data_IF_887647194315
#
_entry.id   IF_887647194315
#
_cell.length_a   1.000
_cell.length_b   1.000
_cell.length_c   1.000
_cell.angle_alpha   90.00
_cell.angle_beta   90.00
_cell.angle_gamma   90.00
#
_symmetry.space_group_name_H-M   'P 1'
#
loop_
_entity.id
_entity.type
_entity.pdbx_description
1 polymer ?
#
# COMPACT_ATOMS: atom_id res chain seq x y z
N UNK A 1 15.37 11.72 -22.68
CA UNK A 1 14.69 12.22 -21.67
C UNK A 1 14.39 11.36 -21.10
N UNK A 2 13.93 11.03 -19.93
CA UNK A 2 12.92 10.40 -19.35
C UNK A 2 11.43 9.98 -19.67
N UNK A 3 10.92 9.03 -19.47
CA UNK A 3 9.55 8.65 -20.32
C UNK A 3 8.49 9.46 -19.46
N UNK A 4 7.25 9.79 -19.81
CA UNK A 4 5.80 10.46 -18.72
C UNK A 4 5.96 9.37 -17.49
N UNK A 5 6.19 8.11 -17.52
CA UNK A 5 6.38 7.53 -16.19
C UNK A 5 7.12 7.53 -15.54
N UNK A 6 8.61 7.66 -15.64
CA UNK A 6 9.45 8.12 -15.42
C UNK A 6 9.29 9.35 -14.12
N UNK A 7 8.70 10.65 -15.48
CA UNK A 7 8.87 11.42 -14.33
C UNK A 7 8.03 11.87 -13.51
N UNK A 8 6.73 10.91 -13.35
CA UNK A 8 5.65 10.86 -12.74
C UNK A 8 6.30 9.72 -11.46
N UNK A 9 7.23 8.86 -11.66
CA UNK A 9 7.39 8.57 -10.58
C UNK A 9 8.27 9.60 -9.12
N UNK A 10 9.41 10.00 -10.29
CA UNK A 10 10.22 10.90 -9.41
C UNK A 10 9.73 11.99 -9.31
N UNK A 11 8.78 12.94 -9.68
CA UNK A 11 7.80 13.57 -8.75
C UNK A 11 7.21 12.90 -7.56
N UNK A 12 6.11 11.57 -8.21
CA UNK A 12 5.95 10.81 -6.79
C UNK A 12 6.26 10.63 -5.41
N UNK A 13 7.82 10.26 -5.52
CA UNK A 13 8.63 10.19 -5.05
C UNK A 13 9.36 11.09 -4.43
N UNK A 14 9.38 12.18 -4.50
CA UNK A 14 10.15 13.25 -4.38
C UNK A 14 10.37 13.65 -3.02
N UNK A 15 11.34 14.28 -2.74
CA UNK A 15 11.86 14.12 -0.66
C UNK A 15 11.83 12.51 -0.34
N UNK A 16 11.46 11.52 -0.59
CA UNK A 16 11.10 10.17 0.13
C UNK A 16 13.03 9.85 -0.68
N UNK A 17 13.79 9.59 0.16
CA UNK A 17 14.68 8.71 0.03
C UNK A 17 15.27 7.34 0.83
N UNK A 18 14.47 7.36 1.92
CA UNK A 18 14.68 5.78 2.67
C UNK A 18 13.58 4.77 2.98
N UNK A 19 13.85 4.04 3.09
CA UNK A 19 12.62 3.01 3.67
C UNK A 19 11.77 3.97 5.08
N UNK A 20 10.73 3.68 5.29
CA UNK A 20 9.84 3.99 6.46
C UNK A 20 10.21 2.80 7.44
N UNK A 21 11.19 3.63 8.52
CA UNK A 21 11.64 2.71 9.46
C UNK A 21 10.56 2.26 10.56
N UNK A 22 10.87 0.75 10.88
CA UNK A 22 9.88 0.41 11.45
C UNK A 22 10.40 -0.11 13.22
N UNK A 23 9.97 -0.26 14.21
CA UNK A 23 10.31 -0.98 15.33
C UNK A 23 10.88 -2.13 15.00
N UNK A 24 12.38 -2.60 15.45
CA UNK A 24 12.74 -3.93 15.10
C UNK A 24 13.20 -4.10 13.21
N UNK A 25 13.08 -3.50 12.20
CA UNK A 25 13.48 -3.72 11.18
C UNK A 25 15.14 -3.46 11.54
N UNK A 26 15.57 -4.86 11.50
CA UNK A 26 16.94 -4.36 11.37
C UNK A 26 17.80 -4.29 10.13
N UNK A 27 16.67 -4.12 8.91
CA UNK A 27 17.52 -4.25 7.76
C UNK A 27 18.98 -5.41 7.17
N UNK A 28 18.43 -6.22 8.37
CA UNK A 28 19.27 -7.52 8.31
C UNK A 28 19.28 -8.53 7.12
N UNK A 29 20.20 -8.32 5.73
CA UNK A 29 19.99 -9.56 4.95
C UNK A 29 20.12 -10.67 5.58
N UNK A 30 19.14 -11.58 5.34
CA UNK A 30 19.62 -13.17 5.61
C UNK A 30 20.46 -13.63 5.36
N UNK A 31 21.56 -14.09 6.00
CA UNK A 31 22.75 -15.15 5.61
C UNK A 31 22.68 -15.71 4.72
N UNK A 32 23.69 -15.66 3.94
CA UNK A 32 23.64 -16.52 2.54
C UNK A 32 23.22 -17.75 2.67
N UNK A 33 22.56 -18.17 1.73
CA UNK A 33 22.00 -19.52 1.70
C UNK A 33 20.91 -20.20 2.52
N UNK A 34 20.34 -18.62 3.37
CA UNK A 34 19.26 -19.30 4.09
C UNK A 34 18.50 -18.13 4.25
N UNK A 35 16.95 -19.16 3.50
CA UNK A 35 15.85 -18.50 3.60
C UNK A 35 15.33 -18.16 4.47
N UNK A 36 14.63 -16.88 4.40
CA UNK A 36 14.25 -15.46 4.80
C UNK A 36 13.15 -16.12 5.53
N UNK A 37 12.85 -16.27 6.84
CA UNK A 37 11.64 -17.39 8.11
C UNK A 37 10.61 -15.85 8.10
N UNK A 38 9.83 -16.89 7.06
CA UNK A 38 8.58 -16.30 7.21
C UNK A 38 7.09 -16.60 7.90
N UNK A 39 6.77 -15.36 8.79
CA UNK A 39 5.50 -16.14 10.14
C UNK A 39 4.11 -15.46 9.21
N UNK A 40 3.30 -16.31 9.81
CA UNK A 40 1.69 -16.08 8.66
C UNK A 40 1.12 -15.69 10.41
N UNK A 41 0.34 -14.36 10.18
CA UNK A 41 -0.47 -14.80 11.11
C UNK A 41 -1.83 -13.89 10.38
N UNK A 42 -3.08 -14.82 10.21
CA UNK A 42 -4.23 -14.33 10.16
C UNK A 42 -5.09 -13.53 10.89
N UNK A 43 -5.73 -13.09 10.45
CA UNK A 43 -6.84 -12.17 11.49
C UNK A 43 -7.96 -11.85 10.85
N UNK A 44 -8.93 -12.51 10.67
CA UNK A 44 -10.53 -12.35 10.34
C UNK A 44 -11.00 -10.88 11.26
N UNK A 45 -11.94 -10.68 9.93
CA UNK A 45 -12.60 -9.32 10.30
C UNK A 45 -14.37 -10.00 10.89
N UNK A 46 -14.88 -9.51 11.41
CA UNK A 46 -16.47 -10.21 11.96
C UNK A 46 -17.42 -9.85 10.56
N UNK A 47 -18.18 -10.77 10.36
CA UNK A 47 -19.02 -10.28 8.59
C UNK A 47 -19.52 -8.89 8.57
N UNK A 48 -20.39 -8.25 10.04
CA UNK A 48 -20.68 -7.19 10.80
C UNK A 48 -20.10 -6.02 10.26
N UNK A 49 -18.87 -6.32 11.02
CA UNK A 49 -17.69 -5.05 10.72
C UNK A 49 -16.78 -5.00 9.21
N UNK A 50 -16.82 -6.37 8.24
CA UNK A 50 -16.42 -6.37 6.80
C UNK A 50 -17.97 -5.49 6.15
N UNK A 51 -19.13 -6.04 6.24
CA UNK A 51 -20.21 -4.96 5.74
C UNK A 51 -20.63 -3.84 6.13
N UNK A 52 -20.06 -3.19 7.11
CA UNK A 52 -19.89 -1.84 7.07
C UNK A 52 -19.16 -1.47 7.12
N UNK A 53 -17.50 -1.71 6.93
CA UNK A 53 -16.80 -1.39 5.63
C UNK A 53 -16.88 -1.21 4.59
N UNK A 54 -17.84 -2.21 3.69
CA UNK A 54 -18.32 -2.40 2.51
C UNK A 54 -19.04 -1.18 2.24
N UNK A 55 -20.58 -1.05 2.98
CA UNK A 55 -21.10 -0.45 2.91
C UNK A 55 -20.68 1.32 2.97
N UNK A 56 -19.91 1.47 4.08
CA UNK A 56 -18.88 2.83 4.07
C UNK A 56 -18.20 3.16 2.92
N UNK A 57 -17.27 2.04 2.42
CA UNK A 57 -16.40 2.25 0.96
C UNK A 57 -17.71 2.99 0.03
N UNK A 58 -19.01 1.94 -0.30
CA UNK A 58 -19.68 2.33 -1.55
C UNK A 58 -20.51 3.57 -1.25
N UNK A 59 -20.97 4.36 -0.14
CA UNK A 59 -21.30 5.28 0.15
C UNK A 59 -20.24 6.46 -0.39
N UNK A 60 -19.51 6.44 -0.32
CA UNK A 60 -18.42 7.17 -0.32
C UNK A 60 -17.09 7.34 -1.54
N UNK A 61 -17.81 6.40 -2.49
CA UNK A 61 -17.20 6.01 -3.89
C UNK A 61 -15.95 5.55 -3.61
N UNK A 62 -15.28 5.20 -2.68
CA UNK A 62 -14.36 3.88 -2.05
C UNK A 62 -14.18 2.88 -2.45
N UNK A 63 -12.61 2.03 -2.70
CA UNK A 63 -12.84 0.30 -2.58
C UNK A 63 -12.47 0.27 -1.02
N UNK A 64 -12.85 -0.90 -0.85
CA UNK A 64 -12.36 -1.82 0.74
C UNK A 64 -10.66 -1.64 0.67
N UNK A 65 -10.04 -1.76 -0.72
CA UNK A 65 -8.78 -1.70 -1.07
C UNK A 65 -8.22 -0.03 -0.58
N UNK A 66 -8.96 0.94 -0.85
CA UNK A 66 -8.18 2.29 -0.45
C UNK A 66 -8.72 2.24 1.20
N UNK A 67 -9.40 1.86 1.68
CA UNK A 67 -9.51 1.81 3.42
C UNK A 67 -8.73 1.13 4.12
N UNK A 68 -8.11 -0.10 2.95
CA UNK A 68 -7.06 -1.16 4.29
C UNK A 68 -5.82 -0.40 3.97
N UNK A 69 -5.26 0.59 2.13
CA UNK A 69 -3.99 0.98 2.14
C UNK A 69 -3.78 2.11 2.85
N UNK A 70 -5.09 2.90 3.77
CA UNK A 70 -5.08 4.03 4.19
C UNK A 70 -5.18 3.69 6.05
N UNK A 71 -5.21 2.88 6.38
CA UNK A 71 -5.41 1.66 7.43
C UNK A 71 -4.28 1.61 7.72
N UNK A 72 -3.42 0.85 6.67
CA UNK A 72 -1.91 0.60 7.00
C UNK A 72 -1.51 1.11 6.81
N UNK A 73 -0.85 2.39 6.06
CA UNK A 73 -0.70 3.54 6.21
C UNK A 73 -0.78 4.58 7.91
N UNK A 74 -1.42 4.12 8.55
CA UNK A 74 -1.74 4.48 10.16
C UNK A 74 -1.42 3.60 10.63
N UNK A 75 -1.49 2.77 10.49
CA UNK A 75 -0.15 1.86 11.47
C UNK A 75 1.35 1.85 11.12
N UNK A 76 1.34 2.05 10.04
CA UNK A 76 3.07 2.96 9.99
C UNK A 76 3.50 3.81 10.08
N UNK A 77 2.66 4.92 9.86
CA UNK A 77 2.84 6.18 10.66
C UNK A 77 2.64 6.05 11.90
N UNK A 78 2.12 5.46 12.79
CA UNK A 78 2.69 5.10 14.26
C UNK A 78 3.55 4.83 14.54
N UNK A 79 3.84 3.33 14.18
CA UNK A 79 5.15 2.74 14.58
C UNK A 79 6.48 3.41 14.16
N UNK A 80 6.59 4.09 13.24
CA UNK A 80 7.51 4.93 12.61
C UNK A 80 7.81 6.19 13.38
N UNK A 81 6.83 6.90 13.69
CA UNK A 81 6.89 7.86 14.20
C UNK A 81 6.74 9.21 12.95
N UNK A 82 6.93 8.80 11.83
CA UNK A 82 6.67 9.60 10.61
C UNK A 82 4.96 9.92 10.21
N UNK A 83 5.17 10.84 9.36
CA UNK A 83 3.52 11.28 8.87
C UNK A 83 3.62 11.41 7.45
N UNK A 84 4.66 11.04 6.84
CA UNK A 84 4.50 10.28 4.90
C UNK A 84 5.48 9.15 5.44
N UNK A 85 5.11 8.09 5.05
CA UNK A 85 4.97 6.62 4.76
C UNK A 85 5.01 6.09 3.25
N UNK A 86 6.09 5.41 3.20
CA UNK A 86 5.65 4.43 1.53
C UNK A 86 6.17 2.47 1.69
N UNK A 87 5.25 2.35 1.39
CA UNK A 87 5.20 0.58 1.35
C UNK A 87 4.61 0.06 -0.17
N UNK A 88 5.02 -1.04 -0.53
CA UNK A 88 4.96 -1.90 -1.49
C UNK A 88 3.28 -2.52 -1.60
N UNK A 89 3.01 -1.92 -2.60
CA UNK A 89 1.58 -2.42 -2.76
C UNK A 89 1.50 -3.19 -3.98
N UNK A 90 0.89 -4.49 -4.20
CA UNK A 90 1.15 -5.57 -5.04
C UNK A 90 -0.20 -5.29 -6.53
N UNK A 91 -0.04 -4.85 -6.99
CA UNK A 91 -1.27 -4.79 -8.24
C UNK A 91 -1.07 -6.04 -9.08
N UNK A 92 -2.38 -6.11 -9.75
CA UNK A 92 -2.41 -7.27 -10.59
C UNK A 92 -1.81 -7.00 -12.04
N UNK A 93 -1.42 -5.72 -12.45
CA UNK A 93 -0.86 -5.28 -13.67
C UNK A 93 -1.43 -5.40 -15.11
N UNK A 94 -3.03 -5.90 -14.90
CA UNK A 94 -3.39 -6.11 -16.13
C UNK A 94 -4.09 -5.49 -16.57
N UNK A 95 -3.45 -4.15 -17.64
CA UNK A 95 -4.57 -2.97 -18.24
C UNK A 95 -6.06 -3.29 -18.54
N UNK A 96 -6.88 -2.63 -18.72
CA UNK A 96 -7.93 -2.53 -19.11
C UNK A 96 -8.31 -2.97 -20.89
N UNK A 97 -7.17 -2.12 -21.60
CA UNK A 97 -6.58 -1.63 -22.81
C UNK A 97 -6.18 -3.28 -23.60
N UNK A 98 -5.88 -4.14 -22.85
CA UNK A 98 -5.51 -5.75 -22.99
C UNK A 98 -6.45 -6.33 -23.20
N UNK A 99 -6.95 -6.62 -24.17
CA UNK A 99 -7.74 -7.87 -24.32
C UNK A 99 -8.13 -8.95 -23.71
N UNK A 100 -8.76 -9.15 -23.05
CA UNK A 100 -8.54 -10.56 -22.31
C UNK A 100 -8.03 -11.01 -21.05
N UNK A 101 -6.92 -9.45 -20.81
CA UNK A 101 -5.99 -9.44 -19.89
C UNK A 101 -6.42 -9.98 -18.58
N UNK A 102 -7.45 -10.17 -18.10
CA UNK A 102 -8.11 -11.14 -17.07
C UNK A 102 -7.58 -12.21 -16.89
N UNK A 103 -7.77 -12.85 -18.29
CA UNK A 103 -7.92 -14.61 -18.60
C UNK A 103 -6.67 -14.91 -18.89
N UNK A 104 -5.64 -13.63 -19.78
CA UNK A 104 -4.07 -14.11 -19.94
C UNK A 104 -3.57 -15.11 -18.96
N UNK A 105 -2.77 -16.00 -19.50
CA UNK A 105 -1.61 -16.65 -18.33
C UNK A 105 -0.45 -15.87 -18.74
N UNK A 106 0.35 -15.37 -17.68
CA UNK A 106 1.38 -15.07 -17.69
C UNK A 106 1.94 -13.90 -16.34
N UNK A 107 3.62 -13.11 -16.60
CA UNK A 107 3.83 -12.53 -15.04
C UNK A 107 3.17 -11.23 -15.37
N UNK A 108 2.38 -10.72 -15.00
CA UNK A 108 1.32 -9.09 -15.04
C UNK A 108 1.91 -8.55 -13.54
N UNK A 109 1.39 -9.18 -12.73
CA UNK A 109 1.85 -8.80 -11.34
C UNK A 109 2.85 -7.57 -11.14
N UNK A 110 3.10 -6.76 -10.23
CA UNK A 110 3.57 -5.82 -10.34
C UNK A 110 3.60 -4.86 -8.57
N UNK A 111 4.49 -4.56 -7.93
CA UNK A 111 4.59 -3.68 -7.14
C UNK A 111 5.06 -2.32 -7.28
N UNK A 112 3.66 -1.65 -6.49
CA UNK A 112 3.92 -0.31 -6.61
C UNK A 112 4.07 0.78 -5.46
N UNK A 113 5.29 1.39 -5.43
CA UNK A 113 5.04 2.18 -3.90
C UNK A 113 3.91 2.90 -3.87
N UNK A 114 3.13 2.98 -2.54
CA UNK A 114 2.16 3.76 -2.04
C UNK A 114 2.41 4.56 -1.29
N UNK A 115 2.49 6.01 -1.38
CA UNK A 115 2.82 6.70 -0.52
C UNK A 115 1.65 7.45 0.08
N UNK A 116 1.59 7.25 1.92
CA UNK A 116 0.34 7.37 2.56
C UNK A 116 1.45 9.34 3.09
N UNK A 117 0.81 10.38 3.26
CA UNK A 117 0.71 11.45 4.26
C UNK A 117 -0.50 11.40 5.17
N UNK A 118 -0.05 11.65 6.50
CA UNK A 118 -0.84 11.35 7.48
C UNK A 118 -0.99 12.93 7.88
N UNK A 119 -2.36 13.53 8.03
CA UNK A 119 -2.55 14.82 8.16
C UNK A 119 -2.25 14.68 10.21
N UNK A 120 -1.56 16.17 10.27
CA UNK A 120 -1.21 16.31 11.78
C UNK A 120 -2.65 16.93 12.29
N UNK A 121 -2.81 16.64 13.40
CA UNK A 121 -4.47 16.90 14.03
C UNK A 121 -5.66 16.19 13.84
N UNK A 122 -6.81 16.86 13.84
CA UNK A 122 -7.68 16.75 13.87
C UNK A 122 -8.65 16.75 12.59
N UNK A 123 -7.22 16.40 11.43
CA UNK A 123 -8.46 16.58 10.49
C UNK A 123 -9.69 15.89 9.97
N UNK A 124 -10.02 16.09 9.50
CA UNK A 124 -11.39 15.30 8.85
C UNK A 124 -11.28 13.98 8.24
N UNK A 125 -11.28 12.85 8.28
CA UNK A 125 -11.03 11.76 7.40
C UNK A 125 -11.75 11.43 6.35
N UNK A 126 -13.06 12.16 6.16
CA UNK A 126 -12.95 11.47 4.46
C UNK A 126 -12.72 12.34 3.36
N UNK A 127 -12.16 13.73 3.81
CA UNK A 127 -11.21 14.59 2.44
C UNK A 127 -9.82 13.69 2.23
N UNK A 128 -9.28 13.28 3.51
CA UNK A 128 -8.07 12.48 3.41
C UNK A 128 -7.98 11.06 3.11
N UNK A 129 -9.31 10.26 2.97
CA UNK A 129 -9.21 8.68 2.57
C UNK A 129 -9.61 8.97 1.16
#
# INVERSE_FOLDING_TARGET
EASTDEAFWRAYLDAFSAPTSLPADTHAAPPQGQPAEHFALELDLPTEATASLLSFARQHQLTLHTLALASWGLVLAHYSGEQDVVFGNTVAGRPPELPGSDTLVGVFINTLPTRVRVPSGSAPLLPWL
#
